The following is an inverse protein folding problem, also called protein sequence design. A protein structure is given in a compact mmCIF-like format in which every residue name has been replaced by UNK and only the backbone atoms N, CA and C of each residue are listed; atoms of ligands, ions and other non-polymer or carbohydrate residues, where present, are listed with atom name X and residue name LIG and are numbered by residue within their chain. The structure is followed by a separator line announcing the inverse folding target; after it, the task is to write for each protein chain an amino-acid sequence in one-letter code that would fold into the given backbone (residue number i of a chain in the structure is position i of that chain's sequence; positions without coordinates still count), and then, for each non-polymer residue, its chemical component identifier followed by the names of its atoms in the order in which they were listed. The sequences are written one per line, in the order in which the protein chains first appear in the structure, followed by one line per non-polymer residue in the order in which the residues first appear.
data_IF_154606397380
#
_entry.id   IF_154606397380
#
_cell.length_a   1.000
_cell.length_b   1.000
_cell.length_c   1.000
_cell.angle_alpha   90.00
_cell.angle_beta   90.00
_cell.angle_gamma   90.00
#
_symmetry.space_group_name_H-M   'P 1'
#
loop_
_entity.id
_entity.type
_entity.pdbx_description
1 polymer ?
#
# COMPACT_ATOMS: atom_id res chain seq x y z
N UNK A 1 -5.95 12.22 13.16
CA UNK A 1 -4.52 11.47 13.36
C UNK A 1 -5.67 10.33 13.15
N UNK A 2 -5.18 9.54 12.90
CA UNK A 2 -5.37 7.85 12.13
C UNK A 2 -4.63 7.13 12.62
N UNK A 3 -4.73 5.55 13.58
CA UNK A 3 -3.91 4.78 13.76
C UNK A 3 -3.90 3.70 12.65
N UNK A 4 -3.05 3.41 12.56
CA UNK A 4 -3.22 2.30 11.40
C UNK A 4 -2.04 0.89 12.03
N UNK A 5 -2.70 -0.06 12.43
CA UNK A 5 -2.32 -1.64 13.24
C UNK A 5 -1.58 -2.40 11.67
N UNK A 6 -0.32 -2.54 12.15
CA UNK A 6 0.07 -3.45 10.57
C UNK A 6 1.17 -4.67 12.12
N UNK A 7 1.14 -5.98 11.56
CA UNK A 7 2.41 -6.98 12.37
C UNK A 7 3.56 -5.96 11.77
N UNK A 8 4.53 -6.75 12.71
CA UNK A 8 6.00 -5.80 12.65
C UNK A 8 6.68 -6.49 11.50
N UNK A 9 6.44 -7.48 11.39
CA UNK A 9 7.34 -7.82 10.06
C UNK A 9 6.67 -7.26 8.61
N UNK A 10 5.51 -6.37 8.56
CA UNK A 10 4.46 -5.75 7.34
C UNK A 10 4.97 -4.70 7.64
N UNK A 11 4.82 -4.11 6.01
CA UNK A 11 5.12 -2.43 5.53
C UNK A 11 3.97 -1.89 5.17
N UNK A 12 3.69 -0.56 5.25
CA UNK A 12 2.25 0.07 4.98
C UNK A 12 2.78 0.37 3.73
N UNK A 13 1.41 -0.22 2.31
CA UNK A 13 1.55 0.07 1.18
C UNK A 13 0.49 1.60 1.57
N UNK A 14 1.05 2.82 1.08
CA UNK A 14 0.88 4.35 1.15
C UNK A 14 -0.43 4.38 -0.29
N UNK A 15 -0.34 3.90 -1.16
CA UNK A 15 -1.26 3.86 -1.72
C UNK A 15 -2.98 3.19 -1.58
N UNK A 16 -2.66 2.08 -0.78
CA UNK A 16 -3.97 1.26 0.02
C UNK A 16 -4.50 2.49 0.96
N UNK A 17 -3.43 2.62 1.95
CA UNK A 17 -3.90 3.88 2.98
C UNK A 17 -4.29 4.79 2.78
N UNK A 18 -4.10 5.52 1.37
CA UNK A 18 -4.85 6.61 0.86
C UNK A 18 -6.67 6.46 0.48
N UNK A 19 -7.06 4.62 0.74
CA UNK A 19 -8.49 4.47 0.10
C UNK A 19 -9.04 5.12 1.91
N UNK A 20 -7.96 4.67 2.63
CA UNK A 20 -8.89 5.47 3.97
C UNK A 20 -9.72 6.58 4.45
N UNK A 21 -10.89 6.73 4.33
CA UNK A 21 -11.77 7.95 3.90
C UNK A 21 -11.13 8.97 4.84
N UNK A 22 -10.32 8.99 5.97
CA UNK A 22 -9.79 10.17 6.44
C UNK A 22 -8.47 10.72 5.60
N UNK A 23 -8.05 9.34 4.76
CA UNK A 23 -6.55 9.94 4.57
C UNK A 23 -6.83 10.22 2.94
N UNK A 24 -7.77 10.35 2.30
CA UNK A 24 -7.90 10.35 0.79
C UNK A 24 -7.56 11.39 -0.12
N UNK A 25 -7.19 12.58 0.49
CA UNK A 25 -7.53 13.90 0.13
C UNK A 25 -5.63 13.88 0.66
N UNK A 26 -4.35 13.09 1.31
CA UNK A 26 -3.67 12.90 0.98
C UNK A 26 -3.48 13.12 2.34
N UNK A 27 -1.92 12.38 3.00
CA UNK A 27 -1.71 11.80 4.51
C UNK A 27 -0.08 12.20 4.71
N UNK A 28 0.55 12.36 5.28
CA UNK A 28 1.52 12.07 5.81
C UNK A 28 1.75 11.56 7.23
N UNK A 29 3.07 11.08 7.55
CA UNK A 29 3.40 10.46 9.38
C UNK A 29 2.99 11.27 9.62
N UNK A 30 2.82 11.34 11.06
CA UNK A 30 2.48 12.19 12.71
C UNK A 30 3.95 12.41 13.19
N UNK A 31 4.50 14.02 13.18
CA UNK A 31 5.67 13.79 13.48
C UNK A 31 5.73 13.58 15.32
N UNK A 32 7.12 13.64 15.96
CA UNK A 32 7.25 12.82 17.42
C UNK A 32 6.54 14.07 18.25
N UNK A 33 6.60 15.14 18.14
CA UNK A 33 4.90 16.09 18.65
C UNK A 33 3.78 15.80 18.61
N UNK A 34 3.48 15.38 17.72
CA UNK A 34 1.93 15.30 17.01
C UNK A 34 1.75 13.78 18.02
N UNK A 35 2.74 12.84 17.90
CA UNK A 35 2.28 11.46 18.49
C UNK A 35 2.40 11.39 20.02
N UNK A 36 3.20 12.39 20.62
CA UNK A 36 3.54 12.60 21.97
C UNK A 36 1.87 13.85 22.60
N UNK A 37 1.51 13.88 21.49
CA UNK A 37 0.30 14.62 22.51
C UNK A 37 -0.75 13.82 21.92
N UNK A 38 -0.66 12.94 21.26
CA UNK A 38 -2.11 11.95 20.61
C UNK A 38 -2.26 10.90 21.98
N UNK A 39 -0.79 10.27 21.84
CA UNK A 39 -0.75 8.45 22.95
C UNK A 39 -0.05 8.94 23.70
N UNK A 40 0.57 10.33 24.04
CA UNK A 40 1.38 10.37 25.65
C UNK A 40 2.55 9.49 25.93
N UNK A 41 3.02 9.27 24.65
CA UNK A 41 4.37 8.13 24.43
C UNK A 41 5.27 9.03 23.24
N UNK A 42 6.79 8.35 23.10
CA UNK A 42 7.13 8.19 21.71
C UNK A 42 7.25 7.37 20.83
N UNK A 43 7.50 7.54 19.52
CA UNK A 43 7.58 6.17 18.76
C UNK A 43 8.30 5.35 19.48
N UNK A 44 8.23 4.18 19.09
CA UNK A 44 8.33 2.97 19.26
C UNK A 44 7.73 2.07 20.34
N UNK A 45 6.96 2.49 20.93
CA UNK A 45 6.18 2.35 22.18
C UNK A 45 4.88 1.96 22.01
N UNK A 46 4.11 2.58 20.87
CA UNK A 46 2.74 2.86 20.51
C UNK A 46 2.15 1.71 20.38
N UNK A 47 0.78 1.55 21.06
CA UNK A 47 -0.15 0.46 20.79
C UNK A 47 -1.59 0.93 21.00
N UNK A 48 -2.38 0.41 20.44
CA UNK A 48 -3.71 0.23 19.79
C UNK A 48 -4.70 0.74 21.45
N UNK A 49 -4.27 0.11 22.39
CA UNK A 49 -4.68 -0.31 23.79
C UNK A 49 -5.16 1.00 24.70
N UNK A 50 -6.29 1.56 24.66
CA UNK A 50 -6.40 2.58 25.93
C UNK A 50 -6.39 4.44 24.81
N UNK A 51 -6.15 3.93 23.79
CA UNK A 51 -5.93 4.86 22.44
C UNK A 51 -7.72 5.85 22.29
N UNK A 52 -7.75 7.05 22.50
CA UNK A 52 -8.12 8.19 22.59
C UNK A 52 -10.09 7.89 21.35
N UNK A 53 -10.53 7.93 22.11
CA UNK A 53 -12.02 7.78 21.06
C UNK A 53 -11.92 8.74 19.93
N UNK A 54 -11.38 10.03 19.65
CA UNK A 54 -11.51 10.82 18.32
C UNK A 54 -10.37 10.11 17.80
N UNK A 55 -9.41 9.24 17.89
CA UNK A 55 -8.30 8.71 16.79
C UNK A 55 -8.89 7.38 16.51
N UNK A 56 -9.31 7.20 15.11
CA UNK A 56 -9.99 6.58 13.90
C UNK A 56 -8.28 5.39 13.93
N UNK A 57 -8.95 4.01 14.33
CA UNK A 57 -8.21 2.97 14.14
C UNK A 57 -8.46 1.73 13.24
N UNK A 58 -7.70 1.74 12.01
CA UNK A 58 -7.52 0.60 11.53
C UNK A 58 -6.38 -0.42 11.53
N UNK A 59 -6.76 -1.59 11.00
CA UNK A 59 -6.04 -2.53 11.10
C UNK A 59 -5.83 -3.32 9.67
N UNK A 60 -4.81 -3.69 9.49
CA UNK A 60 -4.35 -4.55 8.37
C UNK A 60 -4.98 -6.21 8.61
N UNK A 61 -5.55 -6.71 7.66
CA UNK A 61 -6.80 -8.30 7.95
C UNK A 61 -5.27 -8.61 8.77
N UNK A 62 -4.34 -9.39 7.78
CA UNK A 62 -3.13 -10.20 8.98
C UNK A 62 -2.99 -9.63 10.70
N UNK A 63 -3.10 -8.02 10.22
CA UNK A 63 -2.89 -7.76 11.87
C UNK A 63 -4.25 -7.71 12.38
N UNK A 64 -5.63 -8.00 12.24
CA UNK A 64 -6.37 -8.13 12.60
C UNK A 64 -7.18 -9.70 12.86
N UNK A 65 -6.36 -10.50 12.28
CA UNK A 65 -6.66 -12.04 12.85
C UNK A 65 -6.03 -12.35 13.95
N UNK A 66 -4.68 -11.35 14.33
CA UNK A 66 -3.91 -11.84 14.97
C UNK A 66 -4.63 -12.22 16.73
N UNK A 67 -4.25 -13.25 17.53
CA UNK A 67 -4.48 -13.40 18.85
C UNK A 67 -3.73 -13.26 19.77
N UNK A 68 -3.49 -13.20 21.38
CA UNK A 68 -2.75 -12.95 22.02
C UNK A 68 -1.22 -11.67 21.71
N UNK A 69 -1.79 -11.09 20.57
CA UNK A 69 -0.32 -10.34 20.33
C UNK A 69 0.46 -9.24 21.83
N UNK A 70 1.71 -8.93 20.82
CA UNK A 70 1.97 -7.99 21.62
C UNK A 70 2.45 -6.52 20.90
N UNK A 71 1.81 -5.52 21.96
CA UNK A 71 1.78 -4.09 21.62
C UNK A 71 2.99 -3.15 22.47
N UNK A 72 3.32 -1.89 22.34
CA UNK A 72 3.25 -0.81 22.80
C UNK A 72 1.94 -0.44 23.59
N UNK A 73 2.69 -0.08 24.94
CA UNK A 73 2.14 -0.04 25.88
C UNK A 73 1.54 1.71 26.51
N UNK A 74 1.86 2.57 24.97
CA UNK A 74 1.76 3.82 24.88
C UNK A 74 2.62 4.83 26.15
N UNK A 75 3.70 3.77 26.79
CA UNK A 75 4.35 4.59 27.67
C UNK A 75 5.93 3.98 27.40
N UNK A 76 6.60 4.83 27.32
CA UNK A 76 8.29 4.30 27.32
C UNK A 76 8.64 3.36 28.23
N UNK A 77 9.40 2.13 26.99
CA UNK A 77 10.03 1.04 27.98
C UNK A 77 8.56 0.05 28.25
N UNK A 78 7.71 0.23 27.72
CA UNK A 78 6.49 -1.11 28.08
C UNK A 78 5.55 -1.63 26.69
N UNK A 79 5.56 -2.32 27.03
CA UNK A 79 4.67 -3.78 25.80
C UNK A 79 3.56 -4.25 26.75
N UNK A 80 2.62 -4.05 26.58
CA UNK A 80 1.40 -4.92 26.31
C UNK A 80 1.81 -6.61 25.53
N UNK A 81 1.22 -7.56 26.35
CA UNK A 81 1.18 -9.37 25.82
C UNK A 81 0.13 -9.60 26.35
N UNK A 82 -0.25 -10.52 25.57
CA UNK A 82 -1.80 -11.34 25.44
C UNK A 82 -2.72 -10.67 25.19
N UNK A 83 -2.35 -9.55 24.13
CA UNK A 83 -3.53 -8.50 23.82
C UNK A 83 -4.78 -9.26 22.69
N UNK A 84 -5.74 -9.01 22.89
CA UNK A 84 -6.90 -9.51 21.95
C UNK A 84 -8.21 -8.03 21.62
N UNK A 85 -8.20 -8.11 19.75
CA UNK A 85 -9.39 -7.39 19.82
C UNK A 85 -10.80 -7.88 20.43
N UNK A 86 -11.78 -7.19 21.02
CA UNK A 86 -13.05 -7.43 21.63
C UNK A 86 -13.07 -7.63 23.26
N UNK A 87 -12.18 -8.05 23.45
CA UNK A 87 -11.46 -8.25 24.81
C UNK A 87 -10.68 -6.50 25.57
N UNK A 88 -9.87 -6.44 25.01
CA UNK A 88 -8.84 -5.81 26.13
C UNK A 88 -8.64 -4.11 24.82
N UNK A 89 -9.15 -4.58 23.61
CA UNK A 89 -9.39 -2.81 22.78
C UNK A 89 -10.75 -3.28 22.40
N UNK A 90 -11.83 -2.38 21.22
CA UNK A 90 -12.09 -2.73 21.00
C UNK A 90 -11.83 -3.32 19.04
N UNK A 91 -13.02 -4.07 18.34
CA UNK A 91 -13.19 -4.27 17.19
C UNK A 91 -11.83 -2.87 16.16
N UNK A 92 -11.24 -3.36 15.65
CA UNK A 92 -10.92 -2.25 14.40
C UNK A 92 -11.74 -2.22 13.11
N UNK A 93 -11.28 -1.24 12.43
CA UNK A 93 -12.05 -1.23 10.95
C UNK A 93 -11.28 -2.17 10.34
N UNK A 94 -11.24 -3.31 9.82
CA UNK A 94 -10.24 -3.85 8.81
C UNK A 94 -9.83 -3.56 7.38
N UNK A 95 -8.46 -3.22 6.73
CA UNK A 95 -8.31 -3.01 5.49
C UNK A 95 -7.32 -3.90 4.93
N UNK A 96 -6.93 -4.17 3.68
CA UNK A 96 -5.94 -4.34 2.99
C UNK A 96 -5.12 -2.95 3.04
N UNK A 97 -4.10 -3.20 3.80
CA UNK A 97 -3.12 -1.94 3.66
C UNK A 97 -1.65 -2.27 3.51
N UNK A 98 -1.38 -3.31 3.81
CA UNK A 98 0.21 -3.63 3.46
C UNK A 98 0.68 -4.21 2.09
N UNK A 99 1.81 -4.46 1.80
CA UNK A 99 2.92 -4.25 1.16
C UNK A 99 2.68 -5.79 1.45
N UNK A 100 2.58 -6.74 -0.09
CA UNK A 100 3.02 -8.22 -0.27
C UNK A 100 4.17 -8.43 0.31
N UNK A 101 4.38 -9.43 0.30
CA UNK A 101 5.37 -10.08 1.14
C UNK A 101 6.09 -11.59 0.34
N UNK A 102 7.13 -12.04 -0.09
CA UNK A 102 7.60 -13.31 -0.61
C UNK A 102 6.90 -13.97 0.34
N UNK A 103 6.06 -15.15 -0.17
CA UNK A 103 5.27 -16.13 0.42
C UNK A 103 3.72 -15.84 0.52
N UNK A 104 3.66 -15.10 0.01
CA UNK A 104 2.19 -14.28 -0.02
C UNK A 104 1.22 -15.10 -0.65
N UNK A 105 0.04 -15.84 -0.52
CA UNK A 105 -0.71 -16.85 -1.22
C UNK A 105 -1.36 -15.73 -2.18
N UNK A 106 -1.14 -15.84 -3.12
CA UNK A 106 -2.03 -15.86 -4.87
C UNK A 106 -3.42 -15.30 -4.52
N UNK A 107 -3.72 -14.52 -4.72
CA UNK A 107 -5.39 -14.04 -4.93
C UNK A 107 -6.18 -15.04 -5.76
N UNK A 108 -5.20 -15.69 -6.38
CA UNK A 108 -6.27 -16.60 -7.27
C UNK A 108 -6.44 -17.89 -6.41
N UNK A 109 -5.48 -18.02 -5.12
CA UNK A 109 -5.83 -19.50 -4.04
C UNK A 109 -4.47 -20.45 -5.04
N UNK A 110 -4.51 -20.44 -6.47
CA UNK A 110 -3.62 -21.50 -6.96
C UNK A 110 -1.98 -21.40 -6.55
N UNK A 111 -1.37 -20.40 -5.62
CA UNK A 111 0.14 -20.71 -5.10
C UNK A 111 0.43 -19.69 -4.48
N UNK A 112 1.54 -19.51 -4.39
CA UNK A 112 2.38 -18.72 -3.70
C UNK A 112 2.84 -17.23 -4.28
N UNK A 113 3.10 -15.87 -3.75
CA UNK A 113 4.18 -15.01 -4.50
C UNK A 113 5.01 -15.12 -4.76
N UNK A 114 5.85 -14.69 -5.57
CA UNK A 114 7.42 -14.94 -5.59
C UNK A 114 7.86 -13.10 -6.15
N UNK A 115 8.83 -12.56 -5.11
CA UNK A 115 9.28 -11.12 -5.78
C UNK A 115 10.53 -11.30 -6.38
N UNK A 116 10.32 -11.06 -7.49
CA UNK A 116 11.54 -10.70 -8.84
C UNK A 116 11.75 -9.32 -8.92
N UNK A 117 12.92 -9.08 -9.25
CA UNK A 117 13.25 -7.41 -9.90
C UNK A 117 12.99 -8.17 -11.57
N UNK A 118 13.41 -7.05 -12.22
CA UNK A 118 12.72 -6.92 -13.53
C UNK A 118 13.57 -5.90 -14.05
N UNK A 119 13.85 -5.80 -15.67
CA UNK A 119 14.34 -4.70 -16.31
C UNK A 119 12.60 -3.93 -16.93
N UNK A 120 11.81 -3.27 -16.53
CA UNK A 120 10.91 -2.85 -17.18
C UNK A 120 11.11 -2.01 -18.60
N UNK A 121 11.04 -2.59 -19.30
CA UNK A 121 11.38 -2.39 -20.89
C UNK A 121 9.76 -1.75 -21.42
N UNK A 122 8.85 -1.69 -21.03
CA UNK A 122 7.43 -1.23 -21.87
C UNK A 122 6.64 -0.80 -20.35
N UNK A 123 5.33 -0.45 -20.87
CA UNK A 123 4.57 -0.27 -19.72
C UNK A 123 3.11 0.66 -20.70
N UNK A 124 1.83 -0.16 -19.96
CA UNK A 124 0.48 -0.07 -20.58
C UNK A 124 -0.18 1.09 -19.20
N UNK A 125 -0.28 1.78 -19.71
CA UNK A 125 -1.27 3.10 -18.44
C UNK A 125 -2.65 3.63 -19.35
N UNK A 126 -3.22 3.05 -18.22
CA UNK A 126 -4.93 3.56 -18.27
C UNK A 126 -5.10 4.79 -17.52
N UNK A 127 -5.08 5.80 -18.42
CA UNK A 127 -5.35 6.96 -18.26
C UNK A 127 -6.86 7.75 -18.04
N UNK A 128 -7.57 6.51 -18.50
CA UNK A 128 -8.67 7.05 -18.13
C UNK A 128 -9.63 8.45 -19.01
N UNK A 129 -10.09 9.36 -18.14
CA UNK A 129 -11.12 10.17 -18.53
C UNK A 129 -9.64 11.63 -18.14
N UNK A 130 -8.38 11.27 -17.43
CA UNK A 130 -7.86 12.18 -16.80
C UNK A 130 -7.27 13.82 -17.52
N UNK A 131 -7.03 13.41 -18.75
CA UNK A 131 -6.56 14.26 -20.19
C UNK A 131 -7.81 14.54 -20.86
N UNK A 132 -8.93 13.56 -21.46
CA UNK A 132 -10.03 13.70 -22.39
C UNK A 132 -10.69 14.53 -21.60
N UNK A 133 -11.44 15.47 -20.39
CA UNK A 133 -12.34 15.60 -19.88
C UNK A 133 -11.68 16.94 -19.89
N UNK A 134 -10.29 17.39 -19.61
CA UNK A 134 -9.92 18.78 -19.94
C UNK A 134 -10.05 19.20 -21.15
N UNK A 135 -9.88 18.22 -22.15
CA UNK A 135 -9.25 18.46 -23.20
C UNK A 135 -11.00 18.52 -24.25
N UNK A 136 -11.99 18.41 -23.33
CA UNK A 136 -13.21 18.38 -24.37
C UNK A 136 -13.26 17.27 -25.27
N UNK A 137 -12.17 16.63 -25.24
CA UNK A 137 -12.42 15.14 -26.38
C UNK A 137 -13.29 14.29 -26.02
N UNK A 138 -14.43 14.43 -26.82
CA UNK A 138 -15.78 13.51 -26.21
C UNK A 138 -16.28 12.88 -27.40
N UNK A 139 -17.03 11.86 -27.81
CA UNK A 139 -17.52 11.19 -28.67
C UNK A 139 -19.07 11.02 -27.99
N UNK A 140 -20.03 10.90 -29.38
CA UNK A 140 -21.28 10.21 -28.97
C UNK A 140 -21.72 9.00 -28.71
N UNK A 141 -21.92 8.65 -27.42
CA UNK A 141 -22.58 7.38 -27.16
C UNK A 141 -23.64 7.06 -28.34
N UNK A 142 -24.83 5.57 -27.88
CA UNK A 142 -25.46 5.19 -29.14
C UNK A 142 -27.02 5.78 -28.61
N UNK A 143 -26.82 6.72 -27.87
CA UNK A 143 -28.04 7.38 -27.31
C UNK A 143 -27.76 9.19 -28.30
N UNK A 144 -26.53 9.56 -28.75
CA UNK A 144 -26.77 10.80 -29.09
C UNK A 144 -26.14 11.42 -27.98
N UNK A 145 -25.54 10.95 -26.93
CA UNK A 145 -24.92 11.75 -25.90
C UNK A 145 -23.41 11.97 -25.77
N UNK A 146 -23.22 13.20 -25.49
CA UNK A 146 -21.44 13.28 -25.71
C UNK A 146 -20.82 12.56 -24.21
N UNK A 147 -19.77 11.76 -24.14
CA UNK A 147 -18.92 11.02 -23.12
C UNK A 147 -17.76 11.18 -23.29
N UNK A 148 -17.35 11.46 -22.41
CA UNK A 148 -15.10 11.86 -22.59
C UNK A 148 -14.99 10.40 -23.19
N UNK A 149 -13.89 10.88 -23.82
CA UNK A 149 -12.60 9.00 -24.55
C UNK A 149 -12.32 8.66 -23.20
N UNK A 150 -12.18 7.75 -23.06
CA UNK A 150 -11.45 6.64 -22.11
C UNK A 150 -10.46 6.82 -22.59
N UNK A 151 -8.93 7.18 -22.43
CA UNK A 151 -7.58 6.85 -22.48
C UNK A 151 -6.61 5.68 -22.28
N UNK A 152 -6.06 5.28 -23.37
CA UNK A 152 -4.93 4.58 -22.64
C UNK A 152 -3.46 4.93 -23.53
N UNK A 153 -1.99 4.50 -23.27
CA UNK A 153 -0.93 4.68 -23.43
C UNK A 153 -0.10 4.03 -23.33
N UNK A 154 0.72 3.48 -24.49
CA UNK A 154 1.15 2.20 -24.92
C UNK A 154 2.81 2.85 -24.99
N UNK A 155 3.80 2.35 -23.99
CA UNK A 155 5.16 3.05 -24.09
C UNK A 155 5.91 1.97 -23.67
N UNK A 156 7.19 2.07 -25.12
CA UNK A 156 8.46 1.03 -25.27
C UNK A 156 9.49 1.50 -25.08
N UNK A 157 10.49 1.37 -24.31
CA UNK A 157 12.07 2.20 -23.75
C UNK A 157 12.64 1.20 -25.15
N UNK A 158 12.98 1.79 -26.38
CA UNK A 158 13.72 1.54 -27.16
C UNK A 158 15.12 1.10 -26.83
N UNK A 159 16.12 2.45 -25.83
CA UNK A 159 17.29 2.00 -25.94
C UNK A 159 17.37 1.28 -24.51
N UNK A 160 16.04 0.80 -23.72
CA UNK A 160 16.25 0.02 -22.61
C UNK A 160 15.94 -1.11 -22.88
N UNK A 161 15.54 -1.66 -23.80
CA UNK A 161 15.17 -2.79 -24.24
C UNK A 161 16.17 -3.57 -24.82
N UNK A 162 17.44 -2.73 -25.78
CA UNK A 162 18.78 -2.97 -26.17
C UNK A 162 19.44 -3.21 -24.78
N UNK A 163 19.45 -2.14 -24.01
CA UNK A 163 20.04 -2.49 -22.56
C UNK A 163 19.51 -4.03 -21.87
N UNK A 164 18.65 -4.21 -21.86
CA UNK A 164 18.19 -5.47 -21.07
C UNK A 164 18.61 -6.89 -21.91
N UNK A 165 18.22 -6.63 -23.02
CA UNK A 165 19.28 -7.58 -23.91
C UNK A 165 20.64 -8.25 -23.76
N UNK A 166 21.47 -6.87 -23.55
CA UNK A 166 22.62 -6.86 -23.16
C UNK A 166 22.78 -7.02 -21.45
N UNK A 167 22.19 -6.82 -20.89
CA UNK A 167 22.19 -7.46 -19.50
C UNK A 167 22.06 -8.99 -18.94
N UNK A 168 21.22 -9.60 -20.16
CA UNK A 168 20.28 -10.69 -20.12
C UNK A 168 21.19 -11.75 -20.58
N UNK A 169 22.36 -11.72 -21.48
CA UNK A 169 23.11 -12.23 -22.78
C UNK A 169 24.18 -11.69 -22.89
N UNK A 170 24.97 -12.01 -21.93
CA UNK A 170 26.41 -11.49 -21.71
C UNK A 170 27.41 -12.90 -21.23
N UNK A 171 28.28 -12.84 -21.92
CA UNK A 171 29.44 -13.53 -20.96
C UNK A 171 30.97 -12.84 -21.12
N UNK A 172 32.13 -13.51 -20.22
CA UNK A 172 33.17 -13.00 -20.25
C UNK A 172 33.41 -12.75 -21.18
N UNK A 173 33.11 -12.95 -22.00
CA UNK A 173 33.37 -12.34 -23.79
C UNK A 173 33.12 -11.50 -24.52
N UNK A 174 31.78 -11.08 -23.92
CA UNK A 174 31.01 -10.33 -24.53
C UNK A 174 29.88 -10.02 -24.76
N UNK A 175 28.91 -9.49 -25.95
CA UNK A 175 27.89 -9.46 -25.66
C UNK A 175 27.39 -10.93 -26.47
N UNK A 176 26.09 -11.29 -26.28
CA UNK A 176 25.69 -12.36 -27.35
C UNK A 176 23.92 -11.83 -27.41
N UNK A 177 23.55 -11.09 -28.61
CA UNK A 177 22.65 -11.06 -29.75
C UNK A 177 21.95 -12.10 -29.69
N UNK A 178 20.21 -12.15 -29.37
CA UNK A 178 19.10 -12.94 -29.56
C UNK A 178 19.41 -13.65 -31.30
#
# INVERSE_FOLDING_TARGET
IVLVLLRADHELNEVKAGHIPELKDGFRFATDAEILAAFGSKPGYLGPVGVKSDIAVYADKTAADMSDFCCGANEEGFHYSGVNFGRDLPEPVVMDLRNVVEGDKSPDGKGVLRLQRGIEVGHVFFLGTRYSEPMHATFLDENGQPKPMLMGCYGIGVTRVAGAAIEQRHDDKGIQWP
#
